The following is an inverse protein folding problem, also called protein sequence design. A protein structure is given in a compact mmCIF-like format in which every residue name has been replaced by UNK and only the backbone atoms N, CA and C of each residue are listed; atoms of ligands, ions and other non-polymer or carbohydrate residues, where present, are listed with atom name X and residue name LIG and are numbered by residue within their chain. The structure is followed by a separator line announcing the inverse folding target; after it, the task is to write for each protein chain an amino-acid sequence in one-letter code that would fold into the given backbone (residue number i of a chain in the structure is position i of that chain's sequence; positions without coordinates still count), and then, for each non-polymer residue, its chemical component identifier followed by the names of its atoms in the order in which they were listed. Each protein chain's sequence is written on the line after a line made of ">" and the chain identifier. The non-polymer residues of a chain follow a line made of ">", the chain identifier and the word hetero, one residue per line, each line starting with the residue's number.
data_IF_612311122793
#
_entry.id   IF_612311122793
#
_cell.length_a   1.000
_cell.length_b   1.000
_cell.length_c   1.000
_cell.angle_alpha   90.00
_cell.angle_beta   90.00
_cell.angle_gamma   90.00
#
_symmetry.space_group_name_H-M   'P 1'
#
loop_
_entity.id
_entity.type
_entity.pdbx_description
1 polymer ?
#
# COMPACT_ATOMS: atom_id res chain seq x y z
N UNK A 1 25.21 -85.60 9.72
CA UNK A 1 25.78 -84.33 9.56
C UNK A 1 24.93 -83.57 9.00
N UNK A 2 24.27 -82.57 9.67
CA UNK A 2 23.19 -81.39 8.86
C UNK A 2 24.05 -80.18 8.33
N UNK A 3 23.47 -79.71 7.31
CA UNK A 3 24.48 -78.35 6.58
C UNK A 3 23.92 -77.33 6.85
N UNK A 4 24.34 -76.74 7.62
CA UNK A 4 23.87 -75.29 8.09
C UNK A 4 23.80 -74.31 6.84
N UNK A 5 23.86 -74.34 5.72
CA UNK A 5 24.13 -73.34 4.43
C UNK A 5 23.11 -72.73 4.38
N UNK A 6 21.89 -72.73 5.36
CA UNK A 6 20.62 -72.49 4.54
C UNK A 6 19.55 -71.03 4.94
N UNK A 7 20.36 -70.41 6.43
CA UNK A 7 19.78 -69.96 7.33
C UNK A 7 19.82 -68.61 7.42
N UNK A 8 20.59 -67.92 6.23
CA UNK A 8 20.42 -66.04 5.58
C UNK A 8 19.42 -65.82 4.31
N UNK A 9 18.65 -65.95 3.98
CA UNK A 9 17.86 -65.18 3.54
C UNK A 9 17.19 -63.62 4.09
N UNK A 10 18.51 -62.63 3.35
CA UNK A 10 18.51 -61.59 3.65
C UNK A 10 16.71 -60.91 3.08
N UNK A 11 15.96 -60.64 3.63
CA UNK A 11 14.77 -60.14 3.41
C UNK A 11 14.91 -59.01 3.39
N UNK A 12 15.83 -58.46 1.95
CA UNK A 12 15.57 -57.04 1.69
C UNK A 12 14.72 -56.25 2.38
N UNK A 13 14.74 -55.80 3.51
CA UNK A 13 13.56 -54.41 3.73
C UNK A 13 13.39 -54.09 2.67
N UNK A 14 12.27 -53.75 2.29
CA UNK A 14 12.09 -53.24 0.94
C UNK A 14 11.41 -52.07 1.36
N UNK A 15 12.19 -50.85 1.69
CA UNK A 15 12.05 -49.46 1.03
C UNK A 15 10.83 -48.49 2.14
N UNK A 16 11.59 -48.50 3.81
CA UNK A 16 11.26 -47.31 4.50
C UNK A 16 12.27 -46.35 4.07
N UNK A 17 12.89 -45.89 3.53
CA UNK A 17 13.57 -44.90 2.51
C UNK A 17 12.78 -44.34 1.17
N UNK A 18 11.90 -45.62 0.80
CA UNK A 18 10.47 -45.61 -0.78
C UNK A 18 9.64 -44.48 0.49
N UNK A 19 9.23 -44.99 1.14
CA UNK A 19 8.33 -44.10 1.80
C UNK A 19 8.30 -43.07 2.42
N UNK A 20 9.77 -42.62 3.13
CA UNK A 20 10.47 -41.30 3.55
C UNK A 20 10.77 -40.09 2.17
N UNK A 21 10.87 -40.56 0.75
CA UNK A 21 10.92 -40.15 -0.26
C UNK A 21 9.52 -39.41 -0.59
N UNK A 22 8.39 -40.77 -0.49
CA UNK A 22 7.26 -39.79 -1.23
C UNK A 22 6.71 -39.27 0.00
N UNK A 23 6.66 -39.16 1.12
CA UNK A 23 6.28 -37.99 2.33
C UNK A 23 6.94 -36.84 2.21
N UNK A 24 8.46 -36.81 2.42
CA UNK A 24 9.28 -35.08 1.59
C UNK A 24 8.86 -34.75 0.08
N UNK A 25 8.03 -35.66 -0.42
CA UNK A 25 7.98 -35.10 -2.20
C UNK A 25 6.74 -34.42 -1.62
N UNK A 26 5.54 -35.05 -0.94
CA UNK A 26 4.22 -33.72 -0.86
C UNK A 26 4.52 -32.95 0.15
N UNK A 27 5.56 -33.79 1.38
CA UNK A 27 5.87 -31.81 2.11
C UNK A 27 6.61 -30.86 1.43
N UNK A 28 7.18 -30.86 0.73
CA UNK A 28 8.32 -29.78 -0.53
C UNK A 28 6.88 -29.47 -1.20
N UNK A 29 6.00 -29.93 -1.89
CA UNK A 29 4.94 -29.56 -2.84
C UNK A 29 3.93 -28.61 -1.95
N UNK A 30 3.19 -29.03 -0.54
CA UNK A 30 2.43 -28.09 0.20
C UNK A 30 3.55 -27.26 0.46
N UNK A 31 4.88 -26.92 1.10
CA UNK A 31 5.49 -25.84 1.29
C UNK A 31 5.76 -24.73 -0.16
N UNK A 32 5.97 -25.53 -1.16
CA UNK A 32 5.71 -24.31 -2.35
C UNK A 32 4.38 -24.04 -2.96
N UNK A 33 3.91 -24.42 -2.39
CA UNK A 33 2.25 -23.42 -2.34
C UNK A 33 1.98 -22.65 -1.38
N UNK A 34 2.08 -23.16 -0.06
CA UNK A 34 1.89 -22.11 0.72
C UNK A 34 2.82 -21.04 0.64
N UNK A 35 4.18 -21.13 0.19
CA UNK A 35 5.02 -20.02 -0.76
C UNK A 35 4.40 -18.99 -1.39
N UNK A 36 4.03 -19.90 -2.50
CA UNK A 36 3.21 -19.09 -3.80
C UNK A 36 2.13 -18.08 -3.86
N UNK A 37 0.83 -19.31 -2.53
CA UNK A 37 0.09 -18.70 -2.29
C UNK A 37 0.18 -17.23 -1.28
N UNK A 38 1.33 -17.34 0.00
CA UNK A 38 1.54 -16.36 1.03
C UNK A 38 2.35 -15.15 0.03
N UNK A 39 3.08 -15.28 -0.89
CA UNK A 39 3.66 -14.31 -1.91
C UNK A 39 2.83 -13.50 -2.72
N UNK A 40 1.65 -14.33 -3.67
CA UNK A 40 0.62 -13.54 -3.57
C UNK A 40 -0.23 -12.98 -2.95
N UNK A 41 -0.23 -13.04 -2.01
CA UNK A 41 -0.86 -12.47 -0.48
C UNK A 41 -0.50 -10.58 -0.73
N UNK A 42 0.84 -10.23 -0.47
CA UNK A 42 0.96 -9.26 -0.29
C UNK A 42 1.10 -8.52 -1.56
N UNK A 43 1.20 -8.67 -2.55
CA UNK A 43 0.73 -7.99 -3.44
C UNK A 43 -0.79 -7.57 -3.81
N UNK A 44 -2.40 -8.62 -3.19
CA UNK A 44 -2.95 -8.45 -3.13
C UNK A 44 -3.41 -7.20 -1.77
N UNK A 45 -2.70 -7.61 -1.11
CA UNK A 45 -2.89 -6.63 0.39
C UNK A 45 -1.79 -4.54 -0.01
N UNK A 46 -1.47 -4.51 -1.04
CA UNK A 46 -1.32 -3.59 -1.29
C UNK A 46 -1.84 -2.88 -2.31
N UNK A 47 -2.77 -3.50 -3.24
CA UNK A 47 -3.78 -3.11 -4.58
C UNK A 47 -5.25 -3.33 -3.46
N UNK A 48 -5.35 -4.07 -2.57
CA UNK A 48 -6.86 -4.14 -1.44
C UNK A 48 -6.43 -2.35 -1.21
N UNK A 49 -5.46 -2.32 -0.40
CA UNK A 49 -5.72 -0.51 0.52
C UNK A 49 -5.16 0.50 -0.69
N UNK A 50 -4.98 0.41 -1.92
CA UNK A 50 -5.35 1.66 -2.82
C UNK A 50 -6.35 1.82 -3.61
N UNK A 51 -7.27 0.57 -3.46
CA UNK A 51 -8.70 0.74 -3.99
C UNK A 51 -9.81 1.22 -3.15
N UNK A 52 -9.50 0.59 -1.91
CA UNK A 52 -9.77 1.86 -0.24
C UNK A 52 -9.44 3.35 -0.48
N UNK A 53 -8.68 3.46 -0.24
CA UNK A 53 -8.16 5.22 -0.54
C UNK A 53 -8.86 5.41 -1.60
N UNK A 54 -8.44 5.22 -2.70
CA UNK A 54 -9.03 5.46 -4.13
C UNK A 54 -10.96 6.13 -3.83
N UNK A 55 -11.38 5.36 -2.65
CA UNK A 55 -12.79 5.69 -2.38
C UNK A 55 -13.17 6.17 -1.56
N UNK A 56 -12.29 6.80 -0.85
CA UNK A 56 -11.89 7.84 0.58
C UNK A 56 -11.72 8.81 -0.64
N UNK A 57 -10.92 8.99 -1.50
CA UNK A 57 -10.34 10.42 -1.84
C UNK A 57 -11.55 10.68 -2.86
N UNK A 58 -12.64 9.81 -3.74
CA UNK A 58 -13.81 10.29 -4.34
C UNK A 58 -15.00 10.98 -3.55
N UNK A 59 -14.66 10.50 -1.96
CA UNK A 59 -15.64 10.34 -1.13
C UNK A 59 -15.40 12.10 -0.48
N UNK A 60 -14.31 12.87 -0.67
CA UNK A 60 -13.33 13.57 0.34
C UNK A 60 -13.67 14.60 -1.42
N UNK A 61 -13.04 13.96 -2.38
CA UNK A 61 -13.71 15.52 -3.52
C UNK A 61 -14.91 15.96 -3.20
N UNK A 62 -15.81 14.73 -3.45
CA UNK A 62 -17.31 15.14 -3.25
C UNK A 62 -17.38 16.41 -1.94
N UNK A 63 -16.76 16.15 -0.93
CA UNK A 63 -16.93 17.29 -0.06
C UNK A 63 -15.93 18.56 -0.26
N UNK A 64 -14.86 18.72 -0.47
CA UNK A 64 -14.13 19.84 -1.23
C UNK A 64 -15.21 20.30 -2.10
N UNK A 65 -15.70 20.08 -3.00
CA UNK A 65 -16.34 20.54 -3.93
C UNK A 65 -17.95 20.81 -2.95
N UNK A 66 -18.40 20.19 -2.64
CA UNK A 66 -19.42 20.55 -1.48
C UNK A 66 -19.03 22.20 -0.64
N UNK A 67 -17.74 22.83 -0.27
CA UNK A 67 -17.14 23.06 0.41
C UNK A 67 -16.45 24.58 -0.52
N UNK A 68 -16.58 24.44 -1.92
CA UNK A 68 -16.52 26.00 -2.76
C UNK A 68 -14.55 25.25 -2.93
N UNK A 69 -13.58 24.33 -2.32
CA UNK A 69 -12.38 24.06 -1.95
C UNK A 69 -11.68 23.44 -3.02
N UNK A 70 -12.43 22.88 -3.90
CA UNK A 70 -11.60 22.25 -4.65
C UNK A 70 -11.81 23.16 -6.15
N UNK A 71 -10.71 23.13 -6.80
CA UNK A 71 -10.33 23.69 -7.99
C UNK A 71 -9.05 22.72 -8.61
N UNK A 72 -9.40 23.02 -9.90
CA UNK A 72 -7.70 22.04 -10.99
C UNK A 72 -6.42 22.83 -10.49
N UNK A 73 -6.82 23.81 -10.25
CA UNK A 73 -5.53 24.49 -10.40
C UNK A 73 -4.94 25.21 -8.67
N UNK A 74 -5.79 24.57 -7.77
CA UNK A 74 -5.63 24.86 -6.55
C UNK A 74 -4.30 23.86 -6.12
N UNK A 75 -3.37 24.36 -5.52
CA UNK A 75 -2.31 23.78 -5.04
C UNK A 75 -2.12 23.85 -3.54
N UNK A 76 -1.62 22.08 -3.23
CA UNK A 76 -1.40 22.07 -2.36
C UNK A 76 -0.16 21.85 -1.46
N UNK A 77 -0.16 22.67 -0.60
CA UNK A 77 1.34 22.72 0.30
C UNK A 77 1.48 22.35 1.53
N UNK A 78 2.26 22.04 1.75
CA UNK A 78 2.94 21.81 3.60
C UNK A 78 3.51 22.75 4.14
N UNK A 79 3.15 23.26 5.23
CA UNK A 79 3.87 24.03 6.10
C UNK A 79 4.27 23.44 7.22
N UNK A 80 5.49 22.98 7.25
CA UNK A 80 6.27 21.98 8.42
C UNK A 80 6.58 22.73 9.86
N UNK A 81 6.23 24.52 9.93
CA UNK A 81 6.28 25.22 10.87
C UNK A 81 5.17 24.85 11.64
N UNK A 82 3.83 25.02 11.26
CA UNK A 82 2.67 24.46 11.53
C UNK A 82 2.14 22.98 11.84
N UNK A 83 2.78 22.19 10.94
CA UNK A 83 2.29 20.69 10.37
C UNK A 83 0.90 20.95 9.77
N UNK A 84 0.69 21.95 8.81
CA UNK A 84 -0.81 21.90 7.91
C UNK A 84 -0.48 21.75 6.62
N UNK A 85 -1.46 21.19 5.90
CA UNK A 85 -1.39 21.44 4.58
C UNK A 85 -2.59 21.89 4.08
N UNK A 86 -1.92 23.17 3.47
CA UNK A 86 -2.65 23.83 2.53
C UNK A 86 -2.83 24.01 1.47
N UNK A 87 -4.60 24.04 1.07
CA UNK A 87 -4.84 24.55 0.13
C UNK A 87 -4.76 25.85 -0.54
N UNK A 88 -4.36 26.12 -1.55
CA UNK A 88 -3.83 27.66 -2.34
C UNK A 88 -4.02 28.11 -3.43
N UNK A 89 -5.28 29.45 -4.29
CA UNK A 89 -5.39 29.59 -5.27
C UNK A 89 -4.28 30.83 -5.08
N UNK A 90 -4.54 31.27 -6.66
CA UNK A 90 -3.89 32.59 -6.70
C UNK A 90 -3.59 33.68 -5.71
N UNK A 91 -4.65 33.43 -4.77
CA UNK A 91 -4.50 34.66 -4.04
C UNK A 91 -4.22 34.38 -2.32
N UNK A 92 -4.11 33.31 -2.36
CA UNK A 92 -3.57 32.83 -0.94
C UNK A 92 -3.82 31.74 -0.62
N UNK A 93 -3.86 30.99 0.83
CA UNK A 93 -4.59 30.39 1.33
C UNK A 93 -6.03 30.15 1.54
N UNK A 94 -6.86 29.14 0.93
CA UNK A 94 -8.44 29.24 1.10
C UNK A 94 -8.86 28.36 1.86
N UNK A 95 -8.09 26.93 2.34
CA UNK A 95 -8.42 26.52 2.91
C UNK A 95 -7.07 25.43 3.59
N UNK A 96 -7.29 25.18 4.51
CA UNK A 96 -6.17 23.86 5.52
C UNK A 96 -6.83 22.92 6.19
N UNK A 97 -5.34 21.62 6.50
CA UNK A 97 -5.92 21.09 7.20
C UNK A 97 -4.50 20.62 8.15
N UNK A 98 -5.39 19.62 9.34
CA UNK A 98 -3.75 19.03 10.16
C UNK A 98 -3.17 17.92 9.44
N UNK A 99 -1.77 17.91 8.93
CA UNK A 99 -1.09 16.37 8.36
C UNK A 99 -1.30 15.70 9.68
N UNK A 100 -1.79 14.68 9.39
CA UNK A 100 -1.68 13.02 10.40
C UNK A 100 -0.48 12.55 10.03
N UNK A 101 -0.05 12.94 8.99
CA UNK A 101 1.13 12.13 8.56
C UNK A 101 2.41 12.97 8.81
N UNK A 102 3.89 12.25 8.73
CA UNK A 102 4.96 13.20 8.68
C UNK A 102 5.49 13.14 7.17
N UNK A 103 4.82 14.61 6.75
CA UNK A 103 5.58 15.25 5.43
C UNK A 103 6.55 15.82 5.25
N UNK A 104 7.80 15.58 5.78
CA UNK A 104 8.98 15.84 6.23
C UNK A 104 9.77 14.53 5.77
N UNK A 105 8.96 13.25 5.59
CA UNK A 105 9.74 12.03 5.29
C UNK A 105 9.14 12.07 3.32
N UNK A 106 9.92 11.23 2.92
CA UNK A 106 9.90 10.58 1.87
C UNK A 106 8.68 9.05 2.47
N UNK A 107 7.36 8.95 0.73
CA UNK A 107 7.77 9.34 -0.37
C UNK A 107 6.79 11.16 0.15
N UNK A 108 6.53 11.46 0.89
CA UNK A 108 5.39 12.76 0.87
C UNK A 108 6.65 14.50 0.55
N UNK A 109 7.10 14.16 1.45
CA UNK A 109 7.81 15.21 0.89
C UNK A 109 8.48 15.26 -0.12
N UNK A 110 8.55 14.67 -1.40
CA UNK A 110 9.27 14.39 -2.37
C UNK A 110 7.95 14.81 -3.35
N UNK A 111 6.90 14.63 -3.28
CA UNK A 111 5.60 14.85 -3.93
C UNK A 111 5.00 16.36 -3.54
N UNK A 112 5.00 16.72 -2.45
CA UNK A 112 4.66 18.13 -1.61
C UNK A 112 5.78 19.18 -2.07
N UNK A 113 6.69 18.89 -2.54
CA UNK A 113 8.11 19.76 -1.98
C UNK A 113 8.18 19.85 -3.68
N UNK A 114 7.25 19.38 -4.98
CA UNK A 114 7.74 19.54 -6.27
C UNK A 114 7.91 21.14 -6.90
N UNK A 115 8.65 21.66 -7.68
CA UNK A 115 8.19 22.64 -8.43
C UNK A 115 7.97 22.17 -9.89
N UNK A 116 6.59 23.12 -10.16
CA UNK A 116 5.28 23.27 -10.11
C UNK A 116 4.93 22.66 -8.96
N UNK A 117 4.07 23.39 -7.67
CA UNK A 117 3.23 22.57 -6.67
C UNK A 117 2.54 21.75 -7.12
N UNK A 118 2.31 20.80 -6.76
CA UNK A 118 1.26 19.29 -7.20
C UNK A 118 -0.18 20.14 -7.05
N UNK A 119 -0.88 20.33 -8.01
CA UNK A 119 -2.04 20.74 -7.83
C UNK A 119 -3.12 19.45 -7.23
N UNK A 120 -4.35 19.89 -6.57
CA UNK A 120 -5.68 18.92 -6.41
C UNK A 120 -6.07 17.93 -7.65
N UNK A 121 -5.57 18.39 -8.70
CA UNK A 121 -5.69 17.24 -9.79
C UNK A 121 -4.92 16.55 -10.31
N UNK A 122 -3.64 17.18 -9.99
CA UNK A 122 -2.60 16.41 -10.53
C UNK A 122 -2.25 15.28 -9.04
N UNK A 123 -2.62 15.71 -7.45
CA UNK A 123 -2.65 14.58 -7.01
C UNK A 123 -3.92 13.67 -7.29
N UNK A 124 -4.90 14.19 -7.05
CA UNK A 124 -6.25 12.90 -7.71
C UNK A 124 -6.07 12.43 -8.83
N UNK A 125 -5.76 12.53 -10.16
CA UNK A 125 -4.74 12.15 -11.27
C UNK A 125 -4.01 10.33 -10.80
N UNK A 126 -2.66 10.89 -9.72
CA UNK A 126 -1.90 10.38 -9.84
C UNK A 126 -2.44 9.20 -8.63
N UNK A 127 -3.53 9.70 -7.81
CA UNK A 127 -4.37 8.76 -6.99
C UNK A 127 -4.83 7.89 -7.94
N UNK A 128 -5.57 8.45 -9.25
CA UNK A 128 -6.80 7.29 -9.44
C UNK A 128 -6.40 6.80 -10.64
N UNK A 129 -4.85 7.46 -11.58
CA UNK A 129 -5.08 6.80 -12.47
C UNK A 129 -3.82 6.14 -13.00
N UNK A 130 -2.47 6.77 -12.11
CA UNK A 130 -0.85 6.38 -11.58
C UNK A 130 -0.90 5.71 -10.77
N UNK A 131 -2.27 5.08 -9.88
CA UNK A 131 -2.10 4.34 -9.08
C UNK A 131 -0.88 4.48 -7.74
N UNK A 132 -0.61 5.88 -6.99
CA UNK A 132 0.24 6.27 -6.48
C UNK A 132 -0.57 6.46 -5.06
N UNK A 133 -0.38 5.45 -4.21
CA UNK A 133 -1.19 5.45 -3.01
C UNK A 133 -0.43 6.77 -2.39
N UNK A 134 0.61 7.07 -2.29
CA UNK A 134 1.13 8.43 -1.59
C UNK A 134 0.35 9.90 -1.53
N UNK A 135 -0.39 10.07 -3.36
CA UNK A 135 -1.28 11.01 -3.70
C UNK A 135 -2.62 10.60 -3.45
N UNK A 136 -3.02 9.50 -3.16
CA UNK A 136 -4.08 9.50 -2.63
C UNK A 136 -4.33 9.56 -1.16
N UNK A 137 -3.18 9.30 -0.61
CA UNK A 137 -3.26 9.82 1.38
C UNK A 137 -2.90 10.82 1.22
N UNK A 138 -2.74 12.07 0.51
CA UNK A 138 -2.82 13.37 0.40
C UNK A 138 -3.79 13.62 0.59
N UNK A 139 -4.78 13.91 -0.38
CA UNK A 139 -5.85 14.28 -0.70
C UNK A 139 -6.58 13.64 0.82
N UNK A 140 -7.03 12.58 1.58
CA UNK A 140 -7.24 12.08 2.28
C UNK A 140 -7.43 12.97 3.75
N UNK A 141 -5.60 13.25 3.73
CA UNK A 141 -5.44 13.66 4.89
C UNK A 141 -6.01 15.57 4.60
N UNK A 142 -5.97 15.91 3.69
CA UNK A 142 -6.65 17.24 2.82
C UNK A 142 -8.02 17.21 3.34
N UNK A 143 -8.73 16.30 3.16
CA UNK A 143 -9.97 16.16 3.11
C UNK A 143 -10.88 16.15 4.27
N UNK A 144 -9.86 15.33 5.30
CA UNK A 144 -10.24 14.72 6.78
C UNK A 144 -11.24 15.75 7.58
N UNK A 145 -9.99 16.46 7.70
CA UNK A 145 -10.36 17.73 8.73
C UNK A 145 -10.31 19.46 7.94
N UNK A 146 -10.66 19.58 7.01
CA UNK A 146 -10.60 20.61 6.01
C UNK A 146 -11.03 21.85 6.64
N UNK A 147 -10.55 23.07 7.33
CA UNK A 147 -10.97 24.08 7.72
C UNK A 147 -11.00 25.04 6.79
N UNK A 148 -11.84 26.16 6.57
CA UNK A 148 -11.88 27.38 5.60
C UNK A 148 -11.28 28.31 6.31
N UNK A 149 -10.46 29.30 4.90
CA UNK A 149 -9.37 30.11 5.17
C UNK A 149 -7.64 29.91 5.40
N UNK A 150 -7.17 30.94 6.17
CA UNK A 150 -5.88 30.28 6.51
C UNK A 150 -5.54 30.34 7.97
N UNK A 151 -4.42 29.13 8.53
CA UNK A 151 -4.94 28.66 9.86
C UNK A 151 -4.05 30.17 11.14
N UNK A 152 -4.87 30.10 11.97
CA UNK A 152 -4.91 31.26 13.26
C UNK A 152 -3.15 30.72 13.47
#
# INVERSE_FOLDING_TARGET
>A
MINLKKLFRRKKGQGALEYLFMIAAALIIIFVVVRYISGSTQQASSQSDIASLQSQVELIKSKLVSQNVWDDQYEVEYDSNKNYLLVKDTSGTVAYAEADKDYNAAPYLTLISSTPKPTLKDLYDKCMVENDATACEIIVDVGDDIKLGAPQ
#
